data_IF_818676765756
#
_entry.id   IF_818676765756
#
_cell.length_a   1.000
_cell.length_b   1.000
_cell.length_c   1.000
_cell.angle_alpha   90.00
_cell.angle_beta   90.00
_cell.angle_gamma   90.00
#
_symmetry.space_group_name_H-M   'P 1'
#
loop_
_entity.id
_entity.type
_entity.pdbx_description
1 polymer ?
#
# COMPACT_ATOMS: atom_id res chain seq x y z
N UNK A 1 -9.37 -1.92 -18.02
CA UNK A 1 -8.60 -2.21 -16.76
C UNK A 1 -8.17 -1.81 -15.37
N UNK A 2 -8.84 -2.30 -14.53
CA UNK A 2 -8.04 -1.61 -13.21
C UNK A 2 -6.69 -2.26 -13.08
N UNK A 3 -6.21 -1.00 -12.41
CA UNK A 3 -4.82 -0.84 -12.07
C UNK A 3 -4.86 -0.58 -10.37
N UNK A 4 -4.43 -2.14 -9.25
CA UNK A 4 -4.69 -1.98 -7.99
C UNK A 4 -2.72 -1.25 -7.74
N UNK A 5 -3.30 -0.33 -7.12
CA UNK A 5 -1.83 0.72 -6.67
C UNK A 5 -2.27 0.63 -5.31
N UNK A 6 -1.27 0.43 -3.98
CA UNK A 6 -1.09 1.01 -2.82
C UNK A 6 0.25 0.63 -2.18
N UNK A 7 -0.01 0.06 -0.93
CA UNK A 7 1.60 0.28 0.16
C UNK A 7 1.17 -0.94 1.36
N UNK A 8 2.35 -1.54 1.24
CA UNK A 8 2.12 -3.13 2.15
C UNK A 8 3.86 -3.47 2.42
N UNK A 9 3.84 -3.71 3.84
CA UNK A 9 5.32 -4.02 3.95
C UNK A 9 5.79 -5.86 3.66
N UNK A 10 6.96 -5.15 2.71
CA UNK A 10 7.51 -6.38 2.87
C UNK A 10 8.69 -6.77 2.80
N UNK A 11 9.52 -7.10 2.49
CA UNK A 11 10.38 -7.76 3.28
C UNK A 11 10.90 -7.82 4.58
N UNK A 12 11.40 -9.24 5.44
CA UNK A 12 11.64 -9.57 6.58
C UNK A 12 13.27 -9.42 7.08
N UNK A 13 13.56 -8.23 7.95
CA UNK A 13 14.68 -8.37 8.26
C UNK A 13 14.81 -8.12 9.86
N UNK A 14 15.68 -8.78 10.19
CA UNK A 14 16.34 -7.91 11.46
C UNK A 14 15.47 -8.84 12.64
N UNK A 15 14.91 -10.15 12.50
CA UNK A 15 14.46 -10.52 13.33
C UNK A 15 14.25 -10.44 14.97
N UNK A 16 13.41 -10.04 15.56
CA UNK A 16 14.37 -9.90 16.99
C UNK A 16 12.81 -10.88 18.09
N UNK A 17 13.28 -12.27 18.50
CA UNK A 17 12.36 -13.52 18.42
C UNK A 17 11.24 -12.63 19.35
N UNK A 18 9.97 -13.26 19.74
CA UNK A 18 8.96 -12.38 20.57
C UNK A 18 8.61 -11.28 20.59
N UNK A 19 9.22 -10.57 19.71
CA UNK A 19 9.02 -9.25 19.81
C UNK A 19 8.73 -8.87 18.59
N UNK A 20 9.61 -8.55 17.40
CA UNK A 20 9.19 -8.07 16.32
C UNK A 20 9.99 -8.45 15.49
N UNK A 21 9.88 -7.68 13.60
CA UNK A 21 10.95 -7.45 12.82
C UNK A 21 10.62 -6.61 12.03
N UNK A 22 12.23 -6.42 11.43
CA UNK A 22 12.15 -4.92 10.31
C UNK A 22 11.56 -5.35 9.06
N UNK A 23 10.05 -4.68 8.71
CA UNK A 23 10.20 -4.63 7.19
C UNK A 23 10.02 -3.15 6.73
N UNK A 24 10.05 -3.18 5.08
CA UNK A 24 10.02 -1.62 4.51
C UNK A 24 8.53 -1.54 3.65
N UNK A 25 8.09 -0.57 4.08
CA UNK A 25 6.83 -0.05 3.19
C UNK A 25 7.24 -0.10 1.74
N UNK A 26 6.47 -0.76 1.14
CA UNK A 26 6.86 -0.59 -0.91
C UNK A 26 5.46 0.16 -0.96
N UNK A 27 5.56 1.07 -2.73
CA UNK A 27 4.67 1.40 -3.26
C UNK A 27 4.59 -0.12 -4.09
N UNK A 28 3.40 -0.68 -4.06
CA UNK A 28 3.25 -1.47 -5.36
C UNK A 28 2.19 -1.28 -6.28
N UNK A 29 2.59 -2.08 -7.64
CA UNK A 29 1.66 -2.16 -8.62
C UNK A 29 0.85 -3.71 -8.90
N UNK A 30 -0.04 -3.72 -8.88
CA UNK A 30 -0.16 -5.36 -8.87
C UNK A 30 0.62 -6.42 -8.17
N UNK A 31 0.73 -6.52 -6.77
CA UNK A 31 1.26 -6.87 -5.79
C UNK A 31 3.03 -6.78 -6.25
N UNK A 32 3.35 -6.29 -7.02
CA UNK A 32 5.25 -5.88 -7.31
C UNK A 32 5.72 -4.33 -6.59
N UNK A 33 6.45 -5.35 -5.35
CA UNK A 33 6.97 -4.37 -4.84
C UNK A 33 8.00 -3.12 -5.54
N UNK A 34 7.73 -1.75 -5.93
CA UNK A 34 8.23 -0.96 -6.52
C UNK A 34 9.14 -0.12 -6.17
N UNK A 35 8.91 1.10 -5.27
CA UNK A 35 9.85 1.88 -4.69
C UNK A 35 9.49 1.43 -3.06
N UNK A 36 10.71 1.43 -1.88
CA UNK A 36 10.35 1.53 -0.73
C UNK A 36 10.55 2.72 -0.10
N UNK A 37 9.66 2.90 0.72
CA UNK A 37 9.16 4.51 1.14
C UNK A 37 9.75 4.67 2.27
N UNK A 38 9.32 3.89 3.06
CA UNK A 38 9.69 3.59 4.64
C UNK A 38 10.18 2.65 5.19
N UNK A 39 10.95 2.46 6.67
CA UNK A 39 11.55 1.36 7.14
C UNK A 39 10.57 1.08 8.54
N UNK A 40 9.95 -0.20 8.98
CA UNK A 40 9.18 0.07 10.07
C UNK A 40 9.39 -0.96 10.95
N UNK A 41 9.78 -1.30 12.39
CA UNK A 41 9.85 -2.34 13.27
C UNK A 41 8.15 -3.11 13.66
N UNK A 42 8.02 -4.11 12.94
CA UNK A 42 6.41 -4.30 13.10
C UNK A 42 6.23 -5.23 14.42
N UNK A 43 5.88 -5.01 15.65
CA UNK A 43 5.35 -5.62 16.80
C UNK A 43 4.03 -6.27 16.64
N UNK A 44 4.37 -7.28 16.09
CA UNK A 44 3.00 -8.22 15.76
C UNK A 44 2.06 -7.73 14.50
N UNK A 45 1.12 -7.55 14.14
CA UNK A 45 0.16 -7.70 12.86
C UNK A 45 0.03 -5.70 12.87
N UNK A 46 -0.56 -5.27 13.49
CA UNK A 46 -0.88 -4.05 13.67
C UNK A 46 -0.24 -2.89 14.07
N UNK A 47 1.26 -2.92 14.76
CA UNK A 47 1.87 -1.78 15.68
C UNK A 47 3.19 -2.04 14.58
N UNK A 48 3.84 -0.79 14.49
CA UNK A 48 4.71 -0.48 14.11
C UNK A 48 5.56 0.69 15.00
N UNK A 49 6.95 1.10 14.53
CA UNK A 49 7.77 1.58 15.08
C UNK A 49 8.40 2.28 13.89
N UNK A 50 8.55 3.61 13.08
CA UNK A 50 9.39 3.88 12.55
C UNK A 50 11.35 4.37 12.40
N UNK A 51 11.59 3.32 11.73
CA UNK A 51 12.91 3.08 12.14
C UNK A 51 13.65 3.77 10.72
N UNK A 52 14.96 4.46 10.88
CA UNK A 52 15.64 4.70 9.81
C UNK A 52 16.11 4.06 8.60
N UNK A 53 15.87 4.10 7.07
CA UNK A 53 15.96 3.32 6.42
C UNK A 53 16.86 2.05 6.26
N UNK A 54 16.33 1.37 6.37
CA UNK A 54 16.97 -0.22 6.30
C UNK A 54 16.82 -0.95 4.70
N UNK A 55 18.49 -0.62 4.22
CA UNK A 55 18.60 -1.29 2.83
C UNK A 55 18.53 -2.87 3.04
N UNK A 56 18.88 -3.46 4.13
CA UNK A 56 18.59 -5.07 4.41
C UNK A 56 17.28 -5.19 4.29
N UNK A 57 16.40 -4.70 5.05
CA UNK A 57 15.09 -4.79 4.61
C UNK A 57 14.52 -5.08 3.56
N UNK A 58 14.83 -3.49 2.51
CA UNK A 58 14.24 -3.24 1.44
C UNK A 58 15.18 -4.50 0.12
N UNK A 59 16.19 -4.89 0.41
CA UNK A 59 16.68 -5.89 -0.24
C UNK A 59 16.21 -6.95 -0.38
N UNK A 60 15.39 -7.48 0.96
CA UNK A 60 14.64 -8.11 0.98
C UNK A 60 13.85 -8.54 0.44
N UNK A 61 12.92 -7.58 0.21
CA UNK A 61 11.77 -6.48 -0.28
C UNK A 61 11.54 -7.33 -1.60
N UNK A 62 12.69 -6.90 -2.41
CA UNK A 62 12.77 -6.76 -3.43
C UNK A 62 12.56 -8.35 -4.15
N UNK A 63 13.54 -9.46 -3.22
CA UNK A 63 14.10 -10.61 -3.77
C UNK A 63 12.80 -11.45 -3.58
N UNK A 64 11.95 -11.26 -2.41
CA UNK A 64 11.11 -11.99 -2.55
C UNK A 64 9.65 -11.45 -3.51
N UNK A 65 9.73 -10.49 -4.21
CA UNK A 65 9.17 -9.97 -5.31
C UNK A 65 9.80 -10.76 -6.20
N UNK A 66 10.73 -10.26 -6.47
CA UNK A 66 11.41 -10.57 -7.57
C UNK A 66 11.39 -12.55 -7.83
N UNK A 67 11.55 -13.25 -6.76
CA UNK A 67 11.24 -14.75 -6.73
C UNK A 67 10.29 -15.01 -7.05
N UNK A 68 8.83 -14.38 -6.73
CA UNK A 68 7.22 -14.42 -6.79
C UNK A 68 7.17 -13.94 -8.59
N UNK A 69 7.87 -13.37 -8.64
CA UNK A 69 7.35 -12.63 -10.31
C UNK A 69 8.51 -13.98 -11.46
N UNK A 70 9.51 -14.32 -11.03
CA UNK A 70 10.09 -15.24 -11.64
C UNK A 70 9.10 -16.62 -11.94
N UNK A 71 8.67 -16.89 -10.46
CA UNK A 71 7.93 -17.95 -10.01
C UNK A 71 6.83 -18.11 -11.19
N UNK A 72 5.63 -16.74 -11.07
CA UNK A 72 5.41 -16.97 -12.10
C UNK A 72 5.25 -17.10 -13.54
N UNK A 73 6.28 -16.15 -13.93
CA UNK A 73 6.45 -16.07 -15.54
C UNK A 73 7.28 -17.35 -16.10
N UNK A 74 8.26 -18.39 -14.85
CA UNK A 74 8.71 -19.40 -15.27
C UNK A 74 7.45 -20.52 -15.51
N UNK A 75 6.41 -20.57 -14.87
CA UNK A 75 5.16 -21.22 -14.68
C UNK A 75 5.17 -21.38 -15.88
N UNK A 76 4.67 -20.01 -16.35
CA UNK A 76 3.50 -19.60 -17.75
C UNK A 76 4.49 -20.14 -19.18
N UNK A 77 5.84 -20.04 -18.71
CA UNK A 77 6.75 -20.33 -19.67
C UNK A 77 7.01 -21.43 -20.07
N UNK A 78 6.50 -22.68 -18.57
CA UNK A 78 6.45 -24.05 -19.26
C UNK A 78 5.81 -24.56 -19.55
N UNK A 79 3.96 -23.68 -18.96
CA UNK A 79 3.05 -24.32 -19.93
C UNK A 79 3.21 -24.29 -20.95
N UNK A 80 3.49 -22.98 -21.49
CA UNK A 80 3.61 -22.67 -23.41
C UNK A 80 4.72 -23.79 -23.68
N UNK A 81 5.97 -24.00 -23.33
CA UNK A 81 6.95 -24.41 -23.84
C UNK A 81 6.36 -26.10 -23.88
N UNK A 82 5.27 -26.54 -23.04
CA UNK A 82 4.99 -28.11 -22.90
C UNK A 82 4.05 -28.35 -24.05
N UNK A 83 3.09 -27.06 -24.04
CA UNK A 83 1.59 -27.06 -24.94
C UNK A 83 2.75 -27.12 -26.69
N UNK A 84 3.45 -26.73 -26.85
CA UNK A 84 4.48 -26.47 -28.18
C UNK A 84 5.37 -27.79 -28.43
N UNK A 85 5.01 -28.45 -27.65
CA UNK A 85 6.16 -30.14 -27.38
C UNK A 85 7.51 -29.75 -26.98
N UNK A 86 7.82 -28.61 -26.58
CA UNK A 86 9.07 -28.43 -26.38
C UNK A 86 9.63 -28.85 -24.46
N UNK A 87 9.65 -30.25 -24.69
CA UNK A 87 10.00 -30.79 -23.37
C UNK A 87 11.30 -30.14 -22.77
N UNK A 88 12.13 -29.98 -23.47
CA UNK A 88 13.58 -29.53 -22.45
C UNK A 88 13.08 -27.84 -21.90
N UNK A 89 13.00 -27.11 -23.18
CA UNK A 89 12.68 -25.52 -22.37
C UNK A 89 11.16 -25.96 -21.29
N UNK A 90 10.37 -26.53 -21.38
CA UNK A 90 9.10 -26.60 -20.20
C UNK A 90 9.21 -27.10 -19.04
N UNK A 91 10.70 -28.11 -18.96
CA UNK A 91 11.43 -28.81 -17.91
C UNK A 91 12.26 -27.77 -17.10
N UNK A 92 13.07 -26.85 -18.05
CA UNK A 92 14.22 -25.49 -17.13
C UNK A 92 12.96 -24.96 -16.76
N UNK A 93 12.12 -24.67 -17.29
CA UNK A 93 11.25 -22.98 -16.56
C UNK A 93 10.29 -23.94 -15.64
N UNK A 94 10.11 -25.07 -15.81
CA UNK A 94 9.53 -25.83 -14.42
C UNK A 94 10.56 -25.65 -13.59
N UNK A 95 11.63 -26.32 -13.40
CA UNK A 95 12.56 -26.11 -12.18
C UNK A 95 13.12 -24.56 -11.73
N UNK A 96 12.90 -23.74 -12.68
CA UNK A 96 13.13 -22.20 -12.69
C UNK A 96 12.43 -21.73 -11.27
N UNK A 97 11.17 -22.24 -11.53
CA UNK A 97 9.89 -22.08 -11.00
C UNK A 97 9.66 -22.51 -9.44
N UNK A 98 10.49 -23.92 -9.71
CA UNK A 98 10.62 -24.11 -8.36
C UNK A 98 11.73 -23.85 -7.84
N UNK A 99 12.56 -23.68 -7.83
CA UNK A 99 13.72 -22.60 -7.54
C UNK A 99 13.59 -21.46 -6.91
N UNK A 100 12.86 -20.73 -7.30
CA UNK A 100 12.12 -19.40 -7.25
C UNK A 100 11.14 -19.46 -5.89
N UNK A 101 10.00 -20.84 -6.03
CA UNK A 101 9.40 -20.84 -4.95
C UNK A 101 10.56 -21.34 -3.37
N UNK A 102 11.30 -22.24 -3.88
CA UNK A 102 12.41 -22.22 -2.65
C UNK A 102 13.16 -21.46 -2.18
N UNK A 103 13.12 -20.74 -2.75
CA UNK A 103 13.83 -19.55 -2.33
C UNK A 103 13.37 -18.69 -1.29
N UNK A 104 12.24 -18.53 -1.06
CA UNK A 104 11.26 -17.76 -0.12
C UNK A 104 11.41 -18.13 1.39
N UNK A 105 11.84 -19.28 1.43
CA UNK A 105 12.20 -19.51 3.20
C UNK A 105 13.93 -19.23 3.19
N UNK A 106 14.57 -19.53 2.39
CA UNK A 106 16.02 -19.24 2.66
C UNK A 106 16.30 -17.55 2.20
N UNK A 107 15.15 -16.47 1.84
CA UNK A 107 15.63 -15.27 2.34
C UNK A 107 15.23 -14.88 3.51
N UNK A 108 14.04 -15.48 3.99
CA UNK A 108 13.78 -15.56 5.64
C UNK A 108 14.85 -16.24 6.71
N UNK A 109 15.81 -16.53 5.97
CA UNK A 109 16.47 -17.32 7.12
C UNK A 109 18.27 -16.46 6.91
N UNK A 110 18.20 -15.83 5.30
CA UNK A 110 19.61 -15.10 5.20
C UNK A 110 19.44 -13.65 5.91
N UNK A 111 18.28 -12.66 5.95
CA UNK A 111 17.60 -11.76 6.24
C UNK A 111 17.40 -11.50 7.21
N UNK A 112 16.55 -12.55 8.37
CA UNK A 112 15.77 -12.70 9.31
C UNK A 112 17.01 -12.71 10.35
N UNK A 113 18.16 -12.76 10.28
CA UNK A 113 18.99 -12.55 11.92
C UNK A 113 19.08 -11.64 11.99
N UNK A 114 19.29 -10.94 13.20
CA UNK A 114 19.54 -9.62 13.76
C UNK A 114 20.70 -9.57 14.18
N UNK A 115 21.26 -8.81 14.09
CA UNK A 115 23.17 -8.68 14.95
C UNK A 115 22.83 -7.92 16.35
N UNK A 116 23.60 -8.41 17.78
CA UNK A 116 23.08 -8.13 18.71
C UNK A 116 23.34 -7.09 19.39
N UNK A 117 24.14 -6.54 18.52
CA UNK A 117 24.09 -4.48 18.52
C UNK A 117 22.76 -4.11 17.93
N UNK A 118 22.43 -4.58 16.55
CA UNK A 118 21.37 -3.79 16.00
C UNK A 118 19.98 -4.40 16.76
N UNK A 119 19.88 -5.76 17.26
CA UNK A 119 18.59 -5.61 18.71
C UNK A 119 19.02 -4.73 19.16
N UNK A 120 20.09 -4.50 19.98
CA UNK A 120 20.06 -3.65 21.31
C UNK A 120 20.41 -2.47 20.69
N UNK A 121 20.00 -1.72 19.50
CA UNK A 121 19.76 -0.46 19.23
C UNK A 121 18.31 -0.41 18.83
N UNK A 122 18.09 -1.65 18.28
CA UNK A 122 16.17 -1.54 18.51
C UNK A 122 15.65 -1.77 19.23
N UNK A 123 15.97 -2.06 20.45
CA UNK A 123 15.15 -2.18 21.81
C UNK A 123 15.15 -0.78 22.53
N UNK A 124 16.63 -0.02 22.79
CA UNK A 124 16.86 0.96 23.01
C UNK A 124 15.59 1.84 22.05
N UNK A 125 15.40 1.93 21.31
CA UNK A 125 14.77 2.78 19.96
C UNK A 125 13.33 2.50 20.30
N UNK A 126 13.00 0.92 20.87
CA UNK A 126 11.62 0.93 21.42
C UNK A 126 11.61 1.42 22.80
N UNK A 127 12.35 1.32 23.49
CA UNK A 127 12.22 1.88 24.78
C UNK A 127 11.92 0.98 26.03
N UNK A 128 12.12 -0.53 24.85
CA UNK A 128 12.65 -1.80 25.87
C UNK A 128 13.58 -2.23 26.58
N UNK A 129 13.86 -1.33 27.86
CA UNK A 129 14.88 -1.92 28.53
C UNK A 129 15.26 -3.09 29.12
N UNK A 130 16.32 -4.16 28.11
CA UNK A 130 16.44 -4.94 28.83
C UNK A 130 16.30 -5.82 30.37
N UNK A 131 16.17 -4.49 30.95
CA UNK A 131 16.27 -5.17 32.74
C UNK A 131 14.90 -5.69 33.24
N UNK A 132 13.53 -6.08 32.53
CA UNK A 132 12.47 -6.79 33.03
C UNK A 132 12.86 -8.17 32.14
N UNK A 133 13.11 -9.38 33.01
CA UNK A 133 12.93 -10.37 32.57
C UNK A 133 11.43 -11.04 32.56
N UNK A 134 10.56 -9.76 32.18
CA UNK A 134 9.05 -10.26 32.24
C UNK A 134 9.24 -10.66 30.52
N UNK A 135 8.14 -12.08 30.45
CA UNK A 135 7.89 -12.51 29.17
C UNK A 135 7.29 -11.72 28.11
N UNK A 136 7.31 -11.85 26.96
CA UNK A 136 6.74 -10.33 26.18
C UNK A 136 5.69 -10.43 25.61
N UNK A 137 4.67 -11.30 26.57
CA UNK A 137 3.11 -10.78 26.64
C UNK A 137 3.24 -9.49 27.58
N UNK A 138 3.66 -8.81 28.49
CA UNK A 138 3.77 -7.85 29.20
C UNK A 138 3.84 -6.25 28.67
N UNK A 139 5.09 -6.50 27.68
CA UNK A 139 5.41 -5.17 27.17
C UNK A 139 4.49 -4.74 26.20
N UNK A 140 3.61 -5.62 25.76
CA UNK A 140 2.19 -4.96 24.40
C UNK A 140 1.30 -4.19 24.85
N UNK A 141 1.57 -3.52 26.34
CA UNK A 141 0.88 -2.39 26.59
C UNK A 141 1.23 -1.41 26.38
N UNK A 142 1.87 -0.70 24.76
CA UNK A 142 2.00 0.03 24.78
C UNK A 142 0.38 1.11 24.80
N UNK A 143 0.48 2.85 24.90
CA UNK A 143 -0.58 3.31 24.97
C UNK A 143 -0.71 3.49 23.23
N UNK A 144 -1.79 3.24 22.79
CA UNK A 144 -2.24 3.15 21.31
C UNK A 144 -1.81 5.08 21.04
N UNK A 145 -0.76 5.56 20.01
CA UNK A 145 -0.91 6.28 19.18
C UNK A 145 -2.04 6.53 18.52
N UNK A 146 -3.00 7.81 18.71
CA UNK A 146 -4.14 7.60 18.03
C UNK A 146 -3.73 7.56 16.43
N UNK A 147 -3.70 6.68 15.63
CA UNK A 147 -3.55 6.59 14.34
C UNK A 147 -4.15 7.62 13.39
N UNK A 148 -3.53 8.45 12.82
CA UNK A 148 -3.94 9.53 11.54
C UNK A 148 -5.30 8.55 11.07
N UNK A 149 -5.93 8.96 11.39
CA UNK A 149 -7.84 8.82 10.36
C UNK A 149 -7.24 9.14 9.29
N UNK A 150 -6.44 8.45 8.35
CA UNK A 150 -7.04 8.69 6.95
C UNK A 150 -8.06 8.82 6.59
N UNK A 151 -8.99 9.60 6.69
CA UNK A 151 -10.00 9.88 5.79
C UNK A 151 -10.62 9.64 5.04
N UNK A 152 -10.56 8.14 4.58
CA UNK A 152 -11.48 7.38 4.08
C UNK A 152 -13.09 8.15 3.51
N UNK A 153 -12.92 8.61 2.73
CA UNK A 153 -14.33 9.33 2.34
C UNK A 153 -15.59 8.35 2.78
N UNK A 154 -16.70 9.19 2.58
CA UNK A 154 -17.98 8.89 3.41
C UNK A 154 -17.96 7.03 2.92
N UNK A 155 -18.54 6.54 3.51
CA UNK A 155 -18.62 4.95 3.52
C UNK A 155 -19.26 4.95 2.66
N UNK A 156 -19.01 4.12 1.62
CA UNK A 156 -20.21 3.81 0.18
C UNK A 156 -21.76 2.81 0.80
N UNK A 157 -22.99 3.77 0.67
CA UNK A 157 -23.91 3.33 1.05
C UNK A 157 -23.98 1.56 0.57
N UNK A 158 -24.00 0.72 1.84
CA UNK A 158 -23.92 -0.64 1.60
C UNK A 158 -25.20 -0.52 0.90
N UNK A 159 -25.28 -1.58 -0.42
CA UNK A 159 -26.30 -1.98 -1.20
C UNK A 159 -26.61 -3.25 -0.11
N UNK A 160 -27.38 -3.18 0.68
CA UNK A 160 -28.46 -4.14 1.26
C UNK A 160 -28.84 -5.03 -0.07
N UNK A 161 -27.85 -6.12 0.02
CA UNK A 161 -28.49 -6.89 -0.86
C UNK A 161 -29.43 -7.78 -0.50
N UNK A 162 -30.41 -7.36 -0.59
CA UNK A 162 -31.82 -8.12 0.66
C UNK A 162 -31.97 -9.43 1.20
N UNK A 163 -31.35 -9.98 1.89
CA UNK A 163 -31.47 -10.97 2.46
C UNK A 163 -32.99 -11.48 2.40
N UNK A 164 -32.76 -13.09 1.57
CA UNK A 164 -34.48 -13.27 1.49
C UNK A 164 -35.39 -13.65 2.64
N UNK A 165 -35.95 -13.54 3.43
CA UNK A 165 -37.00 -13.57 4.45
C UNK A 165 -37.06 -15.40 4.30
N UNK A 166 -36.40 -16.12 5.55
CA UNK A 166 -37.47 -17.25 5.44
C UNK A 166 -38.70 -17.56 5.92
N UNK A 167 -39.10 -17.91 4.58
CA UNK A 167 -40.56 -18.37 4.95
C UNK A 167 -41.04 -18.72 5.95
N UNK A 168 -42.03 -18.31 6.48
CA UNK A 168 -42.54 -19.16 7.93
C UNK A 168 -42.66 -20.57 7.93
N UNK A 169 -41.90 -21.15 8.94
CA UNK A 169 -41.98 -22.82 9.34
C UNK A 169 -43.12 -22.69 10.19
N UNK A 170 -44.56 -23.62 10.55
CA UNK A 170 -44.74 -23.28 11.64
C UNK A 170 -44.38 -24.30 12.63
N UNK A 171 -43.93 -24.00 13.79
CA UNK A 171 -43.79 -24.48 15.10
C UNK A 171 -44.84 -25.05 15.69
N UNK A 172 -44.67 -26.67 15.68
CA UNK A 172 -45.76 -26.82 16.45
C UNK A 172 -45.54 -26.49 18.50
N UNK A 173 -46.75 -26.76 18.87
CA UNK A 173 -46.72 -26.17 20.10
C UNK A 173 -45.99 -28.06 21.07
N UNK A 174 -45.35 -27.66 21.75
CA UNK A 174 -44.50 -28.88 22.81
C UNK A 174 -44.21 -28.12 23.64
N UNK A 175 -44.36 -28.03 24.89
CA UNK A 175 -44.19 -27.28 26.17
C UNK A 175 -43.06 -27.74 26.94
N UNK A 176 -41.86 -27.60 27.06
CA UNK A 176 -41.30 -27.94 28.63
C UNK A 176 -40.69 -26.22 29.21
N UNK A 177 -41.17 -25.66 30.15
CA UNK A 177 -40.58 -24.68 30.31
C UNK A 177 -38.44 -24.17 30.34
N UNK A 178 -38.84 -22.95 29.82
CA UNK A 178 -36.99 -22.50 30.26
C UNK A 178 -37.38 -21.56 30.97
N UNK A 179 -36.34 -20.90 31.76
CA UNK A 179 -36.39 -19.76 32.47
C UNK A 179 -35.94 -18.43 31.23
N UNK A 180 -37.11 -17.61 31.50
CA UNK A 180 -37.31 -16.11 30.22
C UNK A 180 -35.95 -15.56 31.19
N UNK A 181 -34.81 -15.76 30.89
CA UNK A 181 -33.96 -14.36 30.49
C UNK A 181 -34.04 -13.68 30.18
N UNK A 182 -34.68 -12.53 30.69
CA UNK A 182 -34.55 -11.28 30.23
C UNK A 182 -33.79 -10.57 29.47
N UNK A 183 -34.40 -10.07 27.83
CA UNK A 183 -33.05 -9.15 27.29
C UNK A 183 -32.29 -8.08 27.97
N UNK A 184 -31.13 -8.39 28.22
CA UNK A 184 -30.21 -6.62 28.36
C UNK A 184 -31.15 -5.78 27.50
N UNK A 185 -31.50 -4.47 28.68
CA UNK A 185 -31.60 -3.07 28.38
C UNK A 185 -30.46 -2.85 27.41
N UNK A 186 -30.87 -2.49 25.81
CA UNK A 186 -30.53 -1.88 25.41
C UNK A 186 -29.68 -0.50 25.47
N UNK A 187 -28.26 -0.25 25.04
CA UNK A 187 -28.39 1.21 26.02
C UNK A 187 -28.39 2.28 24.73
N UNK A 188 -29.75 2.98 25.38
CA UNK A 188 -29.90 4.23 24.24
C UNK A 188 -28.76 5.35 24.21
N UNK A 189 -27.96 5.06 22.98
CA UNK A 189 -27.00 5.94 22.47
C UNK A 189 -27.76 6.92 21.69
N UNK A 190 -27.77 8.01 22.56
CA UNK A 190 -28.19 9.57 22.39
C UNK A 190 -27.53 9.74 20.67
N UNK A 191 -28.24 10.54 19.82
CA UNK A 191 -27.67 10.94 18.60
C UNK A 191 -26.60 11.90 18.76
N UNK A 192 -25.37 11.13 18.31
CA UNK A 192 -24.16 12.23 18.54
C UNK A 192 -24.02 13.98 18.44
N UNK A 193 -24.00 14.52 18.93
CA UNK A 193 -23.49 16.08 18.45
C UNK A 193 -23.60 16.21 17.05
N UNK A 194 -23.91 17.33 16.47
CA UNK A 194 -23.80 17.30 14.63
C UNK A 194 -22.99 18.71 15.08
N UNK A 195 -21.34 18.86 14.89
CA UNK A 195 -20.54 19.50 14.63
C UNK A 195 -20.82 19.80 12.76
N UNK A 196 -21.22 21.21 12.83
CA UNK A 196 -21.23 21.80 11.83
C UNK A 196 -19.50 22.55 11.47
N UNK A 197 -18.69 21.40 10.92
CA UNK A 197 -17.23 21.73 10.65
C UNK A 197 -17.65 22.98 9.22
N UNK A 198 -16.85 24.27 9.85
CA UNK A 198 -17.12 25.30 8.97
C UNK A 198 -16.03 25.27 7.53
N UNK A 199 -16.23 25.64 6.70
CA UNK A 199 -15.83 24.99 5.46
C UNK A 199 -14.10 25.33 5.71
N UNK A 200 -13.29 24.62 4.96
CA UNK A 200 -11.75 24.71 5.35
C UNK A 200 -11.22 25.84 4.70
N UNK A 201 -10.35 26.50 5.25
CA UNK A 201 -9.75 27.61 4.63
C UNK A 201 -9.06 26.91 2.81
N UNK A 202 -9.51 28.07 2.16
CA UNK A 202 -8.56 27.86 0.78
C UNK A 202 -7.00 28.00 0.54
N UNK A 203 -6.15 27.44 0.27
CA UNK A 203 -5.53 27.97 0.13
C UNK A 203 -5.02 28.21 -0.63
N UNK A 204 -4.68 29.66 -0.45
CA UNK A 204 -4.20 30.76 -1.31
C UNK A 204 -2.60 30.27 -1.90
N UNK A 205 -2.70 29.81 -3.00
CA UNK A 205 -1.35 29.41 -3.97
C UNK A 205 -0.80 30.86 -4.62
N UNK A 206 0.38 31.64 -3.82
CA UNK A 206 1.33 32.73 -4.48
C UNK A 206 1.68 31.76 -5.51
N UNK A 207 1.46 33.33 -6.61
CA UNK A 207 2.33 33.09 -7.87
C UNK A 207 3.67 32.23 -7.79
N UNK A 208 3.89 31.22 -8.63
CA UNK A 208 5.55 31.01 -8.95
C UNK A 208 6.40 32.11 -8.83
N UNK A 209 7.40 32.17 -8.11
CA UNK A 209 8.77 32.81 -8.79
C UNK A 209 9.18 33.15 -9.91
N UNK A 210 9.11 33.57 -10.51
CA UNK A 210 9.98 33.50 -11.73
C UNK A 210 11.57 32.78 -12.25
N UNK A 211 11.68 32.42 -12.84
CA UNK A 211 12.92 31.88 -13.13
C UNK A 211 13.98 32.59 -13.77
N UNK A 212 14.96 32.89 -12.57
CA UNK A 212 16.32 33.44 -12.58
C UNK A 212 17.03 33.09 -13.70
N UNK A 213 17.02 33.81 -14.95
CA UNK A 213 18.23 33.28 -15.98
C UNK A 213 19.71 32.83 -15.84
N UNK A 214 19.71 31.77 -16.03
CA UNK A 214 21.09 31.79 -16.44
C UNK A 214 21.63 32.02 -17.46
N UNK A 215 22.75 32.73 -16.98
CA UNK A 215 23.73 33.13 -18.08
C UNK A 215 24.62 32.35 -18.66
N UNK A 216 24.98 32.16 -20.38
CA UNK A 216 25.90 31.34 -21.15
C UNK A 216 26.91 30.92 -19.54
N UNK A 217 27.69 29.99 -19.89
CA UNK A 217 28.91 29.44 -19.40
C UNK A 217 30.52 29.78 -20.49
N UNK A 218 31.43 30.54 -19.90
CA UNK A 218 32.26 30.67 -20.71
C UNK A 218 32.79 29.51 -21.48
N UNK A 219 33.46 29.90 -22.18
CA UNK A 219 33.65 28.37 -23.39
C UNK A 219 35.55 28.31 -22.95
N UNK A 220 35.85 27.09 -22.77
CA UNK A 220 37.15 26.91 -22.63
C UNK A 220 37.35 26.19 -23.95
N UNK A 221 37.93 26.53 -24.76
CA UNK A 221 38.60 25.78 -25.99
C UNK A 221 40.24 24.88 -25.68
N UNK A 222 40.39 24.12 -26.36
CA UNK A 222 41.35 23.44 -27.05
C UNK A 222 41.38 23.12 -27.87
N UNK A 223 42.30 23.91 -29.17
CA UNK A 223 41.89 23.51 -30.66
C UNK A 223 42.63 22.44 -31.46
N UNK A 224 41.01 22.24 -32.37
CA UNK A 224 41.38 20.82 -32.87
C UNK A 224 41.20 21.81 -34.44
N UNK A 225 41.49 20.89 -35.29
CA UNK A 225 41.77 21.83 -37.11
C UNK A 225 40.55 21.81 -37.74
N UNK A 226 40.24 22.45 -38.12
CA UNK A 226 38.91 22.96 -38.85
C UNK A 226 38.63 22.22 -40.28
N UNK A 227 37.46 21.17 -39.86
CA UNK A 227 36.57 20.83 -40.99
C UNK A 227 35.92 21.86 -41.53
N UNK A 228 35.15 22.18 -42.42
CA UNK A 228 34.23 23.68 -42.47
C UNK A 228 32.40 23.10 -42.46
N UNK A 229 32.17 23.73 -42.15
CA UNK A 229 30.61 23.51 -41.49
C UNK A 229 29.72 23.23 -43.09
N UNK A 230 29.14 22.26 -42.98
CA UNK A 230 28.26 21.82 -43.68
C UNK A 230 26.64 22.39 -43.48
N UNK A 231 26.17 22.46 -44.51
CA UNK A 231 24.50 23.36 -44.16
C UNK A 231 23.20 22.65 -42.93
N UNK A 232 23.32 23.49 -41.66
CA UNK A 232 22.76 23.12 -40.84
C UNK A 232 20.74 22.51 -41.02
N UNK A 233 20.54 21.44 -40.77
CA UNK A 233 19.48 21.39 -40.88
C UNK A 233 18.31 22.46 -40.11
N UNK A 234 17.67 23.09 -40.88
CA UNK A 234 16.59 24.08 -40.40
C UNK A 234 15.65 22.93 -39.46
N UNK A 235 15.10 23.06 -38.52
CA UNK A 235 14.26 22.51 -37.05
C UNK A 235 13.11 23.64 -37.23
N UNK A 236 12.45 23.10 -37.79
CA UNK A 236 11.49 24.40 -37.74
C UNK A 236 10.86 24.43 -36.12
N UNK A 237 10.83 25.97 -35.57
CA UNK A 237 9.98 25.97 -34.02
C UNK A 237 8.78 25.27 -34.17
N UNK A 238 8.19 24.24 -33.13
CA UNK A 238 7.15 23.18 -32.95
C UNK A 238 6.13 24.00 -32.25
N UNK A 239 4.83 24.70 -32.87
CA UNK A 239 3.34 25.31 -32.80
C UNK A 239 3.34 25.46 -30.81
N UNK A 240 3.23 26.52 -30.84
CA UNK A 240 2.87 26.77 -29.27
C UNK A 240 1.00 26.72 -29.31
N UNK A 241 1.10 25.47 -28.39
CA UNK A 241 -0.41 24.97 -28.02
C UNK A 241 -0.80 26.17 -26.50
N UNK A 242 -1.51 26.89 -27.31
CA UNK A 242 -2.20 27.46 -26.17
C UNK A 242 -3.37 26.90 -24.96
N UNK A 243 -3.54 27.46 -23.88
CA UNK A 243 -4.10 27.01 -22.91
C UNK A 243 -5.70 26.53 -23.54
N UNK A 244 -6.02 25.42 -23.58
CA UNK A 244 -7.54 25.15 -23.81
C UNK A 244 -8.93 25.67 -22.65
N UNK A 245 -9.95 25.81 -23.24
CA UNK A 245 -10.62 26.30 -22.32
C UNK A 245 -11.14 25.44 -21.59
N UNK A 246 -11.43 25.66 -19.88
CA UNK A 246 -11.32 24.66 -18.73
C UNK A 246 -12.73 24.07 -18.81
N UNK A 247 -12.84 22.49 -18.50
CA UNK A 247 -14.13 22.16 -18.66
C UNK A 247 -14.61 22.79 -17.66
N UNK A 248 -16.19 23.23 -18.07
CA UNK A 248 -16.99 23.88 -16.93
C UNK A 248 -17.75 22.54 -16.56
N UNK A 249 -18.13 22.66 -15.39
CA UNK A 249 -18.79 21.59 -14.44
C UNK A 249 -20.02 22.03 -14.47
N UNK A 250 -20.79 21.05 -15.49
CA UNK A 250 -22.61 21.33 -15.84
C UNK A 250 -23.46 21.32 -13.97
N UNK A 251 -23.80 22.18 -13.79
CA UNK A 251 -24.59 22.46 -12.59
C UNK A 251 -25.50 21.17 -12.29
N UNK A 252 -25.40 19.78 -11.44
CA UNK A 252 -26.78 18.76 -11.90
C UNK A 252 -28.53 19.06 -11.26
N UNK A 253 -28.65 18.02 -12.50
CA UNK A 253 -30.17 18.73 -12.86
C UNK A 253 -30.92 18.77 -11.07
N UNK A 254 -31.90 19.79 -10.84
CA UNK A 254 -32.64 19.94 -9.79
C UNK A 254 -33.53 18.75 -9.84
N UNK A 255 -33.48 17.39 -8.65
CA UNK A 255 -34.45 17.06 -7.75
C UNK A 255 -35.88 17.64 -7.69
N UNK A 256 -36.81 16.76 -8.59
CA UNK A 256 -37.93 17.12 -8.33
C UNK A 256 -38.87 15.73 -7.87
N UNK A 257 -39.48 15.75 -6.33
CA UNK A 257 -39.98 14.50 -5.87
C UNK A 257 -40.93 14.42 -6.46
N UNK A 258 -41.56 13.17 -6.25
CA UNK A 258 -42.09 12.40 -6.73
C UNK A 258 -44.07 13.14 -6.16
N UNK A 259 -44.60 13.34 -6.91
CA UNK A 259 -46.41 14.07 -6.73
C UNK A 259 -46.92 12.93 -5.92
N UNK A 260 -48.09 13.20 -5.03
CA UNK A 260 -48.69 12.14 -4.33
C UNK A 260 -49.27 11.33 -5.14
N UNK A 261 -49.81 10.30 -4.63
CA UNK A 261 -50.59 9.17 -5.78
C UNK A 261 -52.09 9.52 -5.87
N UNK A 262 -52.71 9.87 -7.41
CA UNK A 262 -53.93 10.03 -6.92
C UNK A 262 -55.04 9.25 -6.74
N UNK A 263 -55.68 9.52 -6.12
CA UNK A 263 -57.28 8.39 -5.47
C UNK A 263 -57.72 8.15 -6.45
#
# INVERSE_FOLDING_TARGET
MIIVYGTRFWGHADAVEGVGHVACRFVHIMFVPLVPIETMFLLGDDRGVKLPFSFKAAVSGWLRGGALMSAIGSTIGAIAAFADGEVIGGVAAAVVAGLSVGAFPLFGKIFGSCSAQRRAELMATLGIDDHAGASPQTAYQVPQQPQPQMGYGPPQPQMGYGQPQPAGMMQPAGGFGQPAYGAPPQPAYGAPPQHAYGAPPQPGYGAPPQPHGFGPPPAQHPQQPAFGPGPAPGYGAPPAFGPGPAPGYGAPPAYNPPGPPRR
#
